data_IF_656082867354
#
_entry.id   IF_656082867354
#
_cell.length_a   1.000
_cell.length_b   1.000
_cell.length_c   1.000
_cell.angle_alpha   90.00
_cell.angle_beta   90.00
_cell.angle_gamma   90.00
#
_symmetry.space_group_name_H-M   'P 1'
#
loop_
_entity.id
_entity.type
_entity.pdbx_description
1 polymer ?
#
# COMPACT_ATOMS: atom_id res chain seq x y z
N UNK A 1 35.09 -6.35 20.78
CA UNK A 1 33.53 -6.08 20.58
C UNK A 1 32.69 -6.19 19.41
N UNK A 2 31.34 -7.19 19.66
CA UNK A 2 30.64 -7.38 18.13
C UNK A 2 29.74 -6.50 17.72
N UNK A 3 29.26 -6.02 17.18
CA UNK A 3 27.99 -5.25 16.81
C UNK A 3 27.19 -6.15 17.20
N UNK A 4 26.00 -5.71 18.20
CA UNK A 4 24.42 -6.06 18.56
C UNK A 4 23.77 -5.97 17.02
N UNK A 5 23.73 -6.51 16.18
CA UNK A 5 22.42 -6.39 14.95
C UNK A 5 20.91 -6.31 15.94
N UNK A 6 20.85 -5.29 15.45
CA UNK A 6 19.21 -4.89 16.28
C UNK A 6 18.20 -5.60 14.83
N UNK A 7 17.39 -6.62 15.83
CA UNK A 7 16.17 -7.36 15.25
C UNK A 7 15.43 -6.11 14.86
N UNK A 8 15.26 -5.84 13.90
CA UNK A 8 13.94 -4.40 13.38
C UNK A 8 13.40 -5.99 12.54
N UNK A 9 12.74 -7.14 13.25
CA UNK A 9 11.81 -8.08 13.25
C UNK A 9 10.46 -7.17 12.49
N UNK A 10 10.65 -6.58 11.82
CA UNK A 10 9.09 -5.86 11.29
C UNK A 10 8.45 -7.09 10.72
N UNK A 11 7.64 -7.56 11.79
CA UNK A 11 6.44 -8.39 11.30
C UNK A 11 5.69 -8.08 10.31
N UNK A 12 6.14 -7.79 9.08
CA UNK A 12 5.09 -7.50 7.97
C UNK A 12 4.87 -8.43 7.25
N UNK A 13 3.53 -8.88 8.28
CA UNK A 13 2.63 -9.75 7.20
C UNK A 13 2.48 -8.84 6.15
N UNK A 14 3.04 -9.63 5.32
CA UNK A 14 2.68 -9.23 3.81
C UNK A 14 1.03 -10.28 3.73
N UNK A 15 0.36 -9.45 3.03
CA UNK A 15 -1.01 -10.08 2.81
C UNK A 15 -1.07 -10.83 1.32
N UNK A 16 0.27 -11.14 1.14
CA UNK A 16 -0.26 -11.90 -0.12
C UNK A 16 -0.19 -13.41 -0.47
N UNK A 17 -1.45 -13.66 -0.70
CA UNK A 17 -1.10 -15.22 -1.13
C UNK A 17 -2.18 -15.67 0.06
N UNK A 18 -3.04 -14.78 1.66
CA UNK A 18 -3.44 -15.28 2.74
C UNK A 18 -4.99 -14.99 3.11
N UNK A 19 -5.18 -14.18 1.84
CA UNK A 19 -6.52 -14.00 2.42
C UNK A 19 -6.78 -12.54 3.14
N UNK A 20 -5.76 -12.69 3.77
CA UNK A 20 -6.13 -11.72 5.03
C UNK A 20 -5.79 -9.88 4.63
N UNK A 21 -6.13 -9.18 4.43
CA UNK A 21 -6.00 -8.11 4.77
C UNK A 21 -5.12 -7.37 5.37
N UNK A 22 -3.83 -6.39 5.60
CA UNK A 22 -3.65 -5.60 6.39
C UNK A 22 -4.38 -4.36 6.96
N UNK A 23 -4.35 -3.84 7.53
CA UNK A 23 -5.39 -2.94 7.85
C UNK A 23 -5.05 -1.45 6.87
N UNK A 24 -5.87 -0.59 7.11
CA UNK A 24 -5.10 0.64 5.76
C UNK A 24 -4.33 1.67 6.59
N UNK A 25 -4.28 1.49 7.92
CA UNK A 25 -3.14 2.28 9.26
C UNK A 25 -2.25 1.59 8.85
N UNK A 26 -2.30 0.12 9.14
CA UNK A 26 -0.60 -0.48 8.82
C UNK A 26 -0.08 -0.41 7.65
N UNK A 27 -0.97 -0.49 6.27
CA UNK A 27 -0.27 -0.02 4.76
C UNK A 27 0.46 1.64 5.02
N UNK A 28 -0.90 2.27 5.56
CA UNK A 28 -0.39 4.03 5.29
C UNK A 28 1.09 4.32 5.99
N UNK A 29 1.36 3.57 7.69
CA UNK A 29 2.09 3.40 8.02
C UNK A 29 3.77 2.48 7.46
N UNK A 30 3.53 1.80 6.50
CA UNK A 30 4.84 1.38 5.76
C UNK A 30 4.94 2.30 4.73
N UNK A 31 3.79 2.74 3.97
CA UNK A 31 3.95 3.66 2.76
C UNK A 31 4.80 4.87 3.02
N UNK A 32 4.57 5.41 4.25
CA UNK A 32 5.02 6.69 4.19
C UNK A 32 6.70 6.54 4.92
N UNK A 33 6.41 5.25 5.58
CA UNK A 33 7.84 4.92 5.91
C UNK A 33 9.14 4.60 4.48
N UNK A 34 8.51 3.89 3.51
CA UNK A 34 8.86 3.78 2.48
C UNK A 34 9.50 5.05 1.69
N UNK A 35 8.66 6.21 1.29
CA UNK A 35 8.33 7.91 1.31
C UNK A 35 9.13 8.30 1.50
N UNK A 36 9.64 8.06 2.73
CA UNK A 36 10.39 8.63 3.61
C UNK A 36 12.08 8.46 3.66
N UNK A 37 11.93 6.81 3.45
CA UNK A 37 13.33 6.76 3.23
C UNK A 37 14.02 6.97 1.57
N UNK A 38 13.37 7.37 0.26
CA UNK A 38 13.06 7.80 -0.73
C UNK A 38 12.95 9.12 -0.90
N UNK A 39 12.74 10.03 -0.03
CA UNK A 39 13.36 10.92 0.74
C UNK A 39 14.86 11.30 1.03
N UNK A 40 14.91 10.70 1.56
CA UNK A 40 16.25 10.80 2.07
C UNK A 40 17.60 10.48 0.92
N UNK A 41 17.27 10.37 -0.33
CA UNK A 41 17.78 10.24 -1.07
C UNK A 41 17.18 11.22 -2.47
N UNK A 42 16.04 11.53 -2.40
CA UNK A 42 15.90 13.00 -2.94
C UNK A 42 13.96 13.06 -2.92
N UNK A 43 13.66 14.15 -2.55
CA UNK A 43 12.43 14.27 -1.95
C UNK A 43 11.68 15.02 -3.08
N UNK A 44 12.28 15.35 -4.28
CA UNK A 44 11.45 15.25 -5.29
C UNK A 44 11.06 14.05 -6.09
N UNK A 45 11.63 13.25 -6.19
CA UNK A 45 10.88 11.51 -6.70
C UNK A 45 10.45 11.13 -5.44
N UNK A 46 10.52 11.75 -4.21
CA UNK A 46 9.68 10.94 -3.13
C UNK A 46 8.49 11.60 -3.31
N UNK A 47 8.15 12.75 -3.48
CA UNK A 47 6.22 13.46 -3.86
C UNK A 47 6.22 12.90 -5.36
N UNK A 48 6.92 12.52 -6.61
CA UNK A 48 6.29 12.40 -7.29
C UNK A 48 6.10 10.69 -7.85
N UNK A 49 7.16 9.82 -6.79
CA UNK A 49 6.90 8.00 -6.94
C UNK A 49 5.35 7.90 -6.80
N UNK A 50 5.30 6.91 -7.71
CA UNK A 50 3.32 6.18 -7.14
C UNK A 50 3.75 4.49 -6.54
N UNK A 51 3.47 4.90 -5.08
CA UNK A 51 3.40 3.63 -3.71
C UNK A 51 2.29 2.75 -3.94
N UNK A 52 2.25 1.64 -4.63
CA UNK A 52 0.71 0.90 -4.95
C UNK A 52 0.84 0.05 -3.55
N UNK A 53 -0.23 -0.56 -3.05
CA UNK A 53 -0.75 -0.85 -2.24
C UNK A 53 -1.14 -2.55 -2.72
N UNK A 54 0.16 -3.63 -2.42
CA UNK A 54 0.22 -5.21 -3.11
C UNK A 54 -0.74 -6.03 -2.39
N UNK A 55 -1.03 -5.92 -1.42
CA UNK A 55 -2.29 -6.46 -0.54
C UNK A 55 -3.63 -7.17 -0.82
N UNK A 56 -4.35 -7.66 -0.07
CA UNK A 56 -5.93 -7.90 -0.54
C UNK A 56 -6.66 -6.85 -0.67
N UNK A 57 -6.71 -6.34 -1.79
CA UNK A 57 -7.78 -5.11 -2.46
C UNK A 57 -9.20 -6.04 -2.72
N UNK A 58 -10.11 -5.48 -2.49
CA UNK A 58 -11.52 -5.66 -2.56
C UNK A 58 -12.22 -4.72 -2.81
N UNK A 59 -13.68 -4.56 -3.85
CA UNK A 59 -14.27 -3.62 -3.73
C UNK A 59 -14.59 -3.20 -2.34
N UNK A 60 -14.86 -3.73 -1.39
CA UNK A 60 -15.43 -3.53 0.14
C UNK A 60 -14.24 -2.39 0.57
N UNK A 61 -12.80 -2.67 0.72
CA UNK A 61 -12.11 -2.02 1.13
C UNK A 61 -10.77 -1.10 0.69
N UNK A 62 -11.21 -1.05 -0.89
CA UNK A 62 -10.22 -0.20 -1.18
C UNK A 62 -10.75 1.10 -1.18
N UNK A 63 -11.22 1.80 -1.07
CA UNK A 63 -11.93 3.45 -0.57
C UNK A 63 -11.16 3.65 0.35
N UNK A 64 -11.27 2.43 2.22
CA UNK A 64 -10.25 2.53 3.08
C UNK A 64 -8.69 2.64 2.85
N UNK A 65 -8.36 2.37 1.85
CA UNK A 65 -6.65 1.95 1.62
C UNK A 65 -6.61 3.03 0.85
N UNK A 66 -7.85 4.16 -0.45
CA UNK A 66 -6.98 5.43 -1.37
C UNK A 66 -7.55 6.63 -0.50
N UNK A 67 -8.10 6.38 0.70
CA UNK A 67 -8.11 7.55 1.61
C UNK A 67 -6.85 7.92 2.57
N UNK A 68 -5.91 6.89 2.36
CA UNK A 68 -4.71 7.15 2.83
C UNK A 68 -3.77 7.62 1.97
N UNK A 69 -2.62 8.84 2.68
CA UNK A 69 -2.03 10.02 1.99
C UNK A 69 -1.03 9.42 0.77
N UNK A 70 -0.52 8.20 1.62
CA UNK A 70 0.84 7.86 1.26
C UNK A 70 0.38 6.63 -0.10
N UNK A 71 -0.86 6.06 0.00
CA UNK A 71 -0.83 5.27 -1.00
C UNK A 71 -1.96 5.61 -2.21
N UNK A 72 -1.18 4.98 -3.58
CA UNK A 72 -1.25 6.21 -4.56
C UNK A 72 -1.95 5.13 -5.56
N UNK A 73 -2.53 3.85 -5.32
CA UNK A 73 -2.93 3.25 -5.78
C UNK A 73 -2.97 1.79 -5.81
N UNK A 74 -3.69 0.77 -6.25
CA UNK A 74 -3.30 -0.95 -5.95
C UNK A 74 -2.93 -2.02 -7.02
N UNK A 75 -1.60 -2.51 -6.45
CA UNK A 75 -1.71 -4.07 -7.41
C UNK A 75 -2.75 -5.44 -6.88
N UNK A 76 -3.94 -5.23 -7.83
CA UNK A 76 -4.92 -6.08 -7.91
C UNK A 76 -5.00 -7.64 -8.15
N UNK A 77 -4.88 -8.29 -7.45
CA UNK A 77 -4.50 -9.62 -7.80
C UNK A 77 -6.03 -9.94 -8.33
N UNK A 78 -6.60 -11.14 -7.76
CA UNK A 78 -7.59 -12.07 -7.70
C UNK A 78 -8.90 -11.19 -8.23
N UNK A 79 -9.33 -9.90 -7.50
CA UNK A 79 -10.07 -9.74 -8.22
C UNK A 79 -9.92 -8.71 -9.20
N UNK A 80 -8.93 -8.42 -10.24
CA UNK A 80 -8.63 -8.34 -11.61
C UNK A 80 -9.32 -9.20 -12.49
N UNK A 81 -9.56 -10.51 -11.89
CA UNK A 81 -10.52 -11.87 -12.86
C UNK A 81 -11.84 -11.21 -13.19
N UNK A 82 -12.01 -10.79 -11.86
CA UNK A 82 -13.91 -9.67 -12.75
C UNK A 82 -13.78 -8.38 -12.73
N UNK A 83 -14.50 -7.95 -14.25
CA UNK A 83 -14.39 -6.73 -15.02
C UNK A 83 -15.00 -5.96 -13.61
N UNK A 84 -16.20 -6.23 -12.94
CA UNK A 84 -17.36 -5.81 -11.77
C UNK A 84 -16.64 -4.96 -11.19
N UNK A 85 -15.62 -6.03 -10.11
CA UNK A 85 -14.99 -6.05 -9.10
C UNK A 85 -14.15 -4.61 -9.63
N UNK A 86 -13.06 -4.58 -10.75
CA UNK A 86 -12.09 -4.33 -11.09
C UNK A 86 -12.33 -2.84 -11.08
N UNK A 87 -13.13 -2.38 -12.27
CA UNK A 87 -14.25 -1.74 -11.78
C UNK A 87 -14.53 -0.74 -10.90
N UNK A 88 -14.96 -1.15 -9.82
CA UNK A 88 -15.69 -0.76 -8.41
C UNK A 88 -13.89 -0.33 -7.67
N UNK A 89 -13.38 -0.70 -7.54
CA UNK A 89 -11.61 -0.79 -7.43
C UNK A 89 -10.86 0.73 -7.71
N UNK A 90 -11.01 0.82 -9.24
CA UNK A 90 -10.63 1.50 -9.99
C UNK A 90 -11.46 2.94 -9.78
N UNK A 91 -12.54 3.22 -9.87
CA UNK A 91 -14.09 4.05 -9.57
C UNK A 91 -13.25 4.76 -7.59
N UNK A 92 -12.95 4.00 -6.65
CA UNK A 92 -12.77 4.18 -5.88
C UNK A 92 -11.50 4.70 -5.41
N UNK A 93 -10.58 4.74 -6.41
CA UNK A 93 -9.41 5.52 -6.81
C UNK A 93 -9.31 6.72 -7.09
N UNK A 94 -10.47 6.59 -8.32
CA UNK A 94 -10.28 7.67 -8.98
C UNK A 94 -11.49 8.88 -8.08
N UNK A 95 -12.50 8.27 -7.05
CA UNK A 95 -12.83 9.48 -6.32
C UNK A 95 -11.92 9.88 -5.58
N UNK A 96 -11.59 9.13 -4.53
CA UNK A 96 -10.68 9.19 -3.10
C UNK A 96 -9.14 10.18 -3.41
N UNK A 97 -9.01 10.31 -4.95
CA UNK A 97 -7.69 11.18 -5.38
C UNK A 97 -7.89 12.03 -6.44
N UNK A 98 -9.38 12.86 -6.06
CA UNK A 98 -9.50 13.90 -6.87
C UNK A 98 -8.90 15.09 -6.39
#
# INVERSE_FOLDING_TARGET
>A
MKPKRRNHRLRTNLAIGTGKAATADDAQRIHAAIRAHIAEKSEDVAKNVVIQYGGSVKPENAAAYFAQPDIDGALVGGAALDAASFAAIAKAAAEAKK
#
